data_IF_018302157943
#
_entry.id   IF_018302157943
#
_cell.length_a   1.000
_cell.length_b   1.000
_cell.length_c   1.000
_cell.angle_alpha   90.00
_cell.angle_beta   90.00
_cell.angle_gamma   90.00
#
_symmetry.space_group_name_H-M   'P 1'
#
loop_
_entity.id
_entity.type
_entity.pdbx_description
1 polymer ?
#
# COMPACT_ATOMS: atom_id res chain seq x y z
N UNK A 1 5.47 -10.88 -20.79
CA UNK A 1 6.63 -10.67 -20.43
C UNK A 1 6.31 -10.24 -18.76
N UNK A 2 7.24 -9.97 -18.09
CA UNK A 2 7.24 -10.08 -16.66
C UNK A 2 6.82 -8.47 -16.62
N UNK A 3 5.89 -8.24 -15.63
CA UNK A 3 6.20 -6.56 -15.50
C UNK A 3 6.97 -6.16 -14.65
N UNK A 4 7.75 -5.14 -14.65
CA UNK A 4 9.20 -4.83 -14.63
C UNK A 4 8.55 -3.84 -12.98
N UNK A 5 8.24 -4.47 -11.89
CA UNK A 5 7.92 -4.09 -10.55
C UNK A 5 8.84 -4.05 -9.72
N UNK A 6 9.52 -3.30 -8.95
CA UNK A 6 10.03 -3.22 -7.50
C UNK A 6 9.88 -2.36 -6.61
N UNK A 7 8.46 -1.56 -6.77
CA UNK A 7 8.67 -0.79 -5.52
C UNK A 7 6.73 -0.53 -6.08
N UNK A 8 5.74 0.38 -5.00
CA UNK A 8 4.79 0.73 -5.19
C UNK A 8 4.46 1.48 -6.05
N UNK A 9 5.66 3.19 -6.29
CA UNK A 9 5.69 3.56 -7.91
C UNK A 9 5.16 2.69 -8.94
N UNK A 10 6.20 2.56 -9.45
CA UNK A 10 6.29 1.07 -10.44
C UNK A 10 4.87 0.16 -10.36
N UNK A 11 4.78 0.03 -9.22
CA UNK A 11 3.47 -0.66 -9.43
C UNK A 11 1.68 -0.28 -9.67
N UNK A 12 1.85 0.99 -9.25
CA UNK A 12 0.96 1.82 -9.43
C UNK A 12 1.09 2.18 -10.94
N UNK A 13 1.96 2.47 -11.79
CA UNK A 13 2.54 3.20 -12.88
C UNK A 13 1.65 1.73 -14.26
N UNK A 14 2.29 0.57 -13.43
CA UNK A 14 2.07 -0.67 -14.52
C UNK A 14 0.40 -1.02 -14.51
N UNK A 15 -0.61 -0.52 -13.13
CA UNK A 15 -1.83 -0.69 -12.79
C UNK A 15 -2.46 0.40 -13.79
N UNK A 16 -1.76 1.85 -14.02
CA UNK A 16 -2.57 2.79 -14.76
C UNK A 16 -2.90 2.37 -16.38
N UNK A 17 -1.87 1.42 -16.95
CA UNK A 17 -2.16 0.95 -17.99
C UNK A 17 -2.78 -0.07 -18.15
N UNK A 18 -3.44 -0.55 -17.33
CA UNK A 18 -4.02 -2.08 -17.18
C UNK A 18 -5.27 -1.66 -17.03
N UNK A 19 -6.71 -1.60 -18.08
CA UNK A 19 -8.09 -1.02 -18.12
C UNK A 19 -8.47 -1.66 -16.61
N UNK A 20 -9.07 -0.55 -16.15
CA UNK A 20 -10.20 -1.20 -14.65
C UNK A 20 -9.27 -1.63 -13.63
N UNK A 21 -7.90 -1.41 -13.56
CA UNK A 21 -6.91 -2.09 -12.06
C UNK A 21 -7.00 -0.78 -11.09
N UNK A 22 -7.04 0.14 -11.94
CA UNK A 22 -6.48 1.46 -10.38
C UNK A 22 -7.74 2.68 -11.00
N UNK A 23 -7.80 3.25 -10.27
CA UNK A 23 -8.22 4.70 -10.45
C UNK A 23 -7.99 5.69 -9.82
N UNK A 24 -7.33 6.63 -10.03
CA UNK A 24 -6.98 7.90 -9.87
C UNK A 24 -7.77 9.06 -9.48
N UNK A 25 -7.90 9.63 -8.24
CA UNK A 25 -8.31 10.84 -8.00
C UNK A 25 -7.68 11.84 -7.36
N UNK A 26 -8.11 13.30 -8.13
CA UNK A 26 -7.39 14.32 -7.50
C UNK A 26 -8.81 15.10 -6.39
N UNK A 27 -9.17 14.55 -6.40
CA UNK A 27 -9.94 15.07 -5.47
C UNK A 27 -9.88 15.07 -3.75
N UNK A 28 -9.75 16.18 -2.79
CA UNK A 28 -9.01 15.94 -1.49
C UNK A 28 -10.29 15.19 -0.80
N UNK A 29 -9.94 14.11 -0.25
CA UNK A 29 -10.50 13.37 0.66
C UNK A 29 -10.28 13.12 2.12
N UNK A 30 -11.11 12.44 2.98
CA UNK A 30 -10.72 12.86 4.51
C UNK A 30 -10.13 11.41 4.66
N UNK A 31 -8.99 11.15 5.40
CA UNK A 31 -8.40 9.72 6.11
C UNK A 31 -9.58 8.71 6.79
N UNK A 32 -10.02 10.34 7.45
CA UNK A 32 -11.06 9.61 8.69
C UNK A 32 -12.52 9.05 7.66
N UNK A 33 -11.91 7.56 7.70
CA UNK A 33 -13.63 7.04 7.12
C UNK A 33 -13.77 7.10 5.72
N UNK A 34 -13.34 8.78 5.04
CA UNK A 34 -13.79 8.46 3.94
C UNK A 34 -13.43 7.82 2.92
N UNK A 35 -11.88 7.99 2.93
CA UNK A 35 -10.98 7.11 1.85
C UNK A 35 -11.57 5.56 1.53
N UNK A 36 -11.94 5.23 2.66
CA UNK A 36 -12.35 3.68 2.96
C UNK A 36 -13.59 3.73 2.44
N UNK A 37 -14.69 4.72 2.56
CA UNK A 37 -15.82 4.83 2.14
C UNK A 37 -15.97 4.62 0.88
N UNK A 38 -15.46 5.41 0.23
CA UNK A 38 -15.47 5.79 -1.21
C UNK A 38 -14.59 4.78 -2.00
N UNK A 39 -13.69 4.15 -1.46
CA UNK A 39 -12.71 2.79 -2.02
C UNK A 39 -14.16 1.82 -1.74
N UNK A 40 -14.86 1.50 -1.11
CA UNK A 40 -15.25 0.09 -0.85
C UNK A 40 -16.81 0.49 -1.45
N UNK A 41 -16.98 1.63 -1.95
CA UNK A 41 -18.72 2.02 -2.57
C UNK A 41 -17.66 1.72 -4.29
N UNK A 42 -16.55 2.61 -4.49
CA UNK A 42 -16.53 1.98 -6.01
C UNK A 42 -15.78 0.58 -6.47
N UNK A 43 -15.02 0.15 -5.29
CA UNK A 43 -13.90 -1.22 -5.52
C UNK A 43 -14.65 -2.35 -5.43
N UNK A 44 -15.59 -2.26 -4.42
CA UNK A 44 -16.01 -3.28 -3.46
C UNK A 44 -17.67 -3.75 -3.70
N UNK A 45 -18.24 -2.85 -4.40
CA UNK A 45 -19.50 -2.95 -4.66
C UNK A 45 -20.56 -2.84 -3.68
N UNK A 46 -20.18 -1.58 -2.50
CA UNK A 46 -21.16 -0.90 -1.29
C UNK A 46 -20.41 -0.79 -0.15
N UNK A 47 -20.94 -0.33 0.70
CA UNK A 47 -20.22 0.35 2.19
C UNK A 47 -20.68 -1.03 3.42
N UNK A 48 -22.01 -1.66 3.36
CA UNK A 48 -22.80 -2.33 3.84
C UNK A 48 -23.06 -3.68 4.38
N UNK A 49 -22.22 -4.40 2.88
CA UNK A 49 -22.29 -5.92 3.32
C UNK A 49 -20.71 -6.50 2.77
N UNK A 50 -20.78 -7.29 2.58
CA UNK A 50 -19.07 -8.13 1.76
C UNK A 50 -19.20 -7.51 0.59
N UNK A 51 -18.27 -7.51 0.42
CA UNK A 51 -17.80 -6.82 -1.10
C UNK A 51 -18.50 -7.82 -1.92
N UNK A 52 -19.30 -7.20 -3.36
CA UNK A 52 -20.17 -8.39 -3.85
C UNK A 52 -19.59 -7.87 -5.81
N UNK A 53 -18.13 -7.04 -5.75
CA UNK A 53 -17.73 -7.37 -7.34
C UNK A 53 -16.30 -6.98 -7.02
N UNK A 54 -15.48 -7.24 -7.99
CA UNK A 54 -14.01 -7.07 -7.82
C UNK A 54 -13.86 -5.49 -8.69
N UNK A 55 -13.31 -4.39 -8.05
CA UNK A 55 -13.47 -3.41 -8.64
C UNK A 55 -11.84 -2.90 -8.52
N UNK A 56 -11.78 -1.70 -9.04
CA UNK A 56 -10.05 -0.88 -9.33
C UNK A 56 -9.56 -0.76 -7.65
N UNK A 57 -8.06 -1.15 -7.21
CA UNK A 57 -7.29 -0.35 -6.73
C UNK A 57 -7.61 1.30 -6.96
N UNK A 58 -7.70 2.28 -5.91
CA UNK A 58 -7.97 3.67 -5.67
C UNK A 58 -6.76 3.82 -4.84
N UNK A 59 -6.24 5.48 -6.47
CA UNK A 59 -5.30 6.09 -5.54
C UNK A 59 -5.65 7.51 -5.15
N UNK A 60 -5.84 8.29 -4.55
CA UNK A 60 -6.03 9.64 -3.73
C UNK A 60 -5.16 10.41 -3.64
N UNK A 61 -4.28 11.29 -4.57
CA UNK A 61 -3.73 12.22 -4.61
C UNK A 61 -3.51 13.15 -3.56
N UNK A 62 -4.39 13.74 -3.19
CA UNK A 62 -5.09 14.53 -2.15
C UNK A 62 -5.94 14.37 -0.78
N UNK A 63 -5.12 13.61 0.58
CA UNK A 63 -5.43 13.65 1.63
C UNK A 63 -5.63 14.64 2.53
N UNK A 64 -6.74 15.03 3.41
CA UNK A 64 -6.85 16.06 4.21
C UNK A 64 -6.14 16.24 5.27
N UNK A 65 -5.38 17.11 4.98
CA UNK A 65 -4.10 17.41 6.57
C UNK A 65 -2.99 16.96 6.50
N UNK A 66 -2.78 16.94 4.74
CA UNK A 66 -1.38 16.39 4.48
C UNK A 66 -0.93 16.88 3.45
N UNK A 67 0.01 17.93 2.98
CA UNK A 67 0.02 18.42 2.12
C UNK A 67 0.45 17.60 0.69
N UNK A 68 1.22 17.16 0.83
CA UNK A 68 2.07 15.78 -0.06
C UNK A 68 2.21 15.00 -0.29
N UNK A 69 0.97 13.97 0.82
CA UNK A 69 0.77 12.92 0.78
C UNK A 69 -0.27 12.12 -0.12
N UNK A 70 0.12 10.81 -0.01
CA UNK A 70 -1.13 9.87 -0.88
C UNK A 70 -1.25 8.76 -0.26
N UNK A 71 -2.27 8.15 -0.69
CA UNK A 71 -3.30 7.06 -0.12
C UNK A 71 -3.24 6.06 -1.18
N UNK A 72 -2.72 5.07 -1.55
CA UNK A 72 -3.26 4.15 -2.44
C UNK A 72 -3.85 2.97 -1.53
N UNK A 73 -4.88 2.48 -1.93
CA UNK A 73 -6.23 1.60 -1.13
C UNK A 73 -6.75 0.64 -1.87
N UNK A 74 -6.37 -0.70 -1.79
CA UNK A 74 -6.84 -2.02 -2.39
C UNK A 74 -5.91 -2.63 -3.73
N UNK A 75 -5.33 -2.11 -3.11
CA UNK A 75 -3.89 -2.91 -4.01
C UNK A 75 -4.01 -4.77 -4.46
N UNK A 76 -4.10 -5.06 -3.08
CA UNK A 76 -4.41 -6.19 -2.45
C UNK A 76 -5.73 -6.98 -2.72
N UNK A 77 -6.62 -6.34 -2.73
CA UNK A 77 -7.89 -6.41 -2.84
C UNK A 77 -8.60 -7.48 -3.73
N UNK A 78 -7.55 -7.71 -4.88
CA UNK A 78 -8.23 -8.55 -6.44
C UNK A 78 -7.21 -9.59 -6.95
N UNK A 79 -7.35 -10.99 -6.71
CA UNK A 79 -6.39 -12.31 -6.76
C UNK A 79 -5.91 -12.06 -7.82
N UNK A 80 -6.92 -11.63 -9.04
CA UNK A 80 -6.62 -11.59 -10.72
C UNK A 80 -5.00 -10.23 -10.50
N UNK A 81 -5.38 -8.86 -9.18
CA UNK A 81 -4.71 -7.74 -9.04
C UNK A 81 -3.14 -8.29 -8.92
N UNK A 82 -3.45 -9.35 -8.10
CA UNK A 82 -2.11 -9.46 -7.33
C UNK A 82 -1.41 -10.25 -8.59
N UNK A 83 -2.23 -10.94 -8.82
CA UNK A 83 -1.35 -12.42 -9.86
C UNK A 83 -0.70 -11.33 -10.82
N UNK A 84 -1.10 -10.48 -11.28
CA UNK A 84 -0.83 -9.82 -12.54
C UNK A 84 0.21 -8.67 -12.55
N UNK A 85 0.30 -8.52 -11.07
CA UNK A 85 1.44 -7.64 -10.15
C UNK A 85 3.04 -8.39 -10.11
N UNK A 86 2.63 -9.49 -9.85
CA UNK A 86 3.63 -10.38 -9.35
C UNK A 86 3.87 -11.61 -11.01
N UNK A 87 3.29 -11.12 -11.57
CA UNK A 87 3.48 -11.74 -12.86
C UNK A 87 3.07 -13.24 -12.75
N UNK A 88 2.55 -14.24 -12.04
CA UNK A 88 1.76 -15.12 -11.57
C UNK A 88 0.44 -15.30 -12.54
N UNK A 89 0.05 -16.64 -12.62
CA UNK A 89 -1.23 -17.18 -12.86
C UNK A 89 -2.29 -16.87 -11.92
N UNK A 90 -3.29 -16.28 -11.87
CA UNK A 90 -4.33 -16.21 -10.63
C UNK A 90 -4.98 -17.48 -10.42
N UNK A 91 -5.72 -18.46 -11.33
CA UNK A 91 -5.94 -19.30 -11.35
C UNK A 91 -4.85 -20.36 -9.87
N UNK A 92 -3.95 -20.25 -10.25
CA UNK A 92 -2.62 -21.05 -9.59
C UNK A 92 -1.70 -20.44 -8.52
N UNK A 93 -2.25 -19.06 -8.38
CA UNK A 93 -1.31 -18.17 -8.10
C UNK A 93 -0.78 -18.91 -6.21
N UNK A 94 -1.42 -19.32 -5.49
CA UNK A 94 -0.88 -20.00 -4.21
C UNK A 94 0.15 -21.03 -4.63
N UNK A 95 0.13 -21.82 -5.64
CA UNK A 95 1.06 -22.71 -5.94
C UNK A 95 2.03 -22.14 -6.36
N UNK A 96 1.94 -21.27 -7.22
CA UNK A 96 3.07 -20.43 -8.31
C UNK A 96 3.72 -19.58 -6.81
N UNK A 97 3.34 -19.18 -6.02
CA UNK A 97 3.81 -18.25 -4.95
C UNK A 97 4.49 -18.95 -4.00
N UNK A 98 4.23 -20.25 -3.50
CA UNK A 98 5.08 -21.27 -2.93
C UNK A 98 6.20 -21.62 -3.43
N UNK A 99 5.90 -21.80 -4.75
CA UNK A 99 7.09 -22.37 -5.77
C UNK A 99 8.21 -21.14 -5.28
N UNK A 100 7.88 -19.86 -5.59
CA UNK A 100 8.70 -18.85 -6.17
C UNK A 100 8.90 -18.29 -4.64
N UNK A 101 8.70 -18.63 -3.47
CA UNK A 101 8.98 -18.66 -2.11
C UNK A 101 10.17 -19.09 -1.97
N UNK A 102 10.96 -20.49 -2.76
CA UNK A 102 11.90 -21.74 -2.06
C UNK A 102 13.28 -20.81 -2.81
N UNK A 103 13.08 -19.55 -3.66
CA UNK A 103 14.17 -18.95 -4.43
C UNK A 103 14.09 -17.38 -3.47
N UNK A 104 15.26 -17.67 -2.70
CA UNK A 104 14.69 -16.15 -1.77
C UNK A 104 16.14 -15.49 -2.62
N UNK A 105 16.22 -13.88 -2.74
CA UNK A 105 17.14 -12.88 -2.62
C UNK A 105 17.89 -12.37 -1.51
N UNK A 106 19.00 -12.89 -1.51
CA UNK A 106 20.01 -12.29 -0.06
C UNK A 106 20.06 -10.62 -0.05
N UNK A 107 19.61 -10.17 0.83
CA UNK A 107 19.91 -8.40 1.29
C UNK A 107 21.19 -8.37 0.95
N UNK A 108 21.27 -7.07 0.26
CA UNK A 108 22.34 -6.09 0.21
C UNK A 108 23.08 -5.86 1.49
N UNK A 109 24.70 -5.86 1.53
CA UNK A 109 25.04 -5.31 2.67
C UNK A 109 25.58 -4.15 2.00
N UNK A 110 24.89 -2.86 2.66
CA UNK A 110 25.39 -1.59 2.68
C UNK A 110 26.08 -0.77 3.33
N UNK A 111 27.62 -0.17 2.83
CA UNK A 111 28.56 0.01 3.53
C UNK A 111 28.41 1.10 4.74
N UNK A 112 28.17 1.18 5.99
CA UNK A 112 28.54 2.45 6.88
C UNK A 112 28.56 3.55 6.48
N UNK A 113 27.22 4.64 6.57
CA UNK A 113 27.97 5.74 5.44
C UNK A 113 27.17 5.99 4.43
N UNK A 114 27.54 4.97 3.31
CA UNK A 114 26.54 5.15 1.85
C UNK A 114 25.14 5.72 1.76
N UNK A 115 24.75 6.42 1.03
CA UNK A 115 23.53 7.03 0.63
C UNK A 115 22.42 5.96 0.42
N UNK A 116 21.27 6.01 0.95
CA UNK A 116 20.41 4.93 0.94
C UNK A 116 19.31 5.63 0.69
N UNK A 117 18.08 6.02 -0.06
CA UNK A 117 16.77 6.14 -0.53
C UNK A 117 16.01 6.53 0.80
N UNK A 118 16.06 5.17 1.29
CA UNK A 118 15.05 5.26 2.58
C UNK A 118 15.39 5.50 3.68
N UNK A 119 16.85 5.97 4.06
CA UNK A 119 16.76 7.11 5.09
C UNK A 119 16.85 8.44 4.43
N UNK A 120 16.71 8.68 3.86
CA UNK A 120 17.03 10.06 3.09
C UNK A 120 16.46 11.43 4.15
N UNK A 121 15.21 10.81 4.69
CA UNK A 121 14.85 11.88 5.85
C UNK A 121 14.55 10.80 7.14
N UNK A 122 15.51 11.45 8.00
CA UNK A 122 14.97 10.84 9.48
C UNK A 122 14.56 11.68 10.71
N UNK A 123 12.97 11.30 10.88
CA UNK A 123 12.68 12.00 11.95
C UNK A 123 12.51 11.40 13.67
N UNK A 124 13.11 12.05 14.34
CA UNK A 124 13.11 11.53 15.87
C UNK A 124 12.45 11.65 16.58
N UNK A 125 12.11 10.57 17.64
CA UNK A 125 10.62 11.06 18.29
C UNK A 125 11.25 11.81 19.56
N UNK A 126 12.03 12.15 20.05
CA UNK A 126 13.03 13.04 21.15
C UNK A 126 13.01 14.76 20.60
N UNK A 127 12.60 14.70 19.35
CA UNK A 127 12.13 16.09 18.51
C UNK A 127 11.20 17.18 19.01
N UNK A 128 11.28 18.33 19.44
CA UNK A 128 10.15 18.86 19.78
C UNK A 128 9.09 19.06 19.02
N UNK A 129 8.19 18.72 18.68
CA UNK A 129 7.09 18.40 17.58
C UNK A 129 6.62 17.12 17.09
N UNK A 130 7.53 15.96 17.42
CA UNK A 130 7.38 15.24 16.31
C UNK A 130 6.18 14.38 16.87
N UNK A 131 5.38 14.24 15.60
CA UNK A 131 3.88 13.38 15.60
C UNK A 131 3.88 12.79 14.63
N UNK A 132 4.03 11.33 14.56
CA UNK A 132 4.07 10.27 13.33
C UNK A 132 2.67 10.18 12.89
N UNK A 133 1.46 10.48 13.29
CA UNK A 133 0.22 11.12 12.82
C UNK A 133 0.41 12.31 11.73
N UNK A 134 1.35 13.18 11.80
CA UNK A 134 0.85 14.11 11.08
C UNK A 134 2.21 14.40 10.20
N UNK A 135 2.57 13.09 10.31
CA UNK A 135 3.75 12.70 8.76
C UNK A 135 3.33 11.25 8.03
N UNK A 136 2.50 10.70 8.69
CA UNK A 136 2.19 8.99 8.00
C UNK A 136 0.72 9.56 7.89
N UNK A 137 -0.11 9.60 6.10
CA UNK A 137 -1.68 9.65 5.97
C UNK A 137 -2.15 8.15 6.42
N UNK A 138 -2.25 7.60 7.56
CA UNK A 138 -2.92 6.37 7.78
C UNK A 138 -4.40 6.64 7.94
N UNK A 139 -5.17 6.25 7.26
CA UNK A 139 -7.00 6.19 7.36
C UNK A 139 -7.25 5.43 8.45
N UNK A 140 -8.50 6.06 9.20
CA UNK A 140 -9.53 5.23 9.56
C UNK A 140 -10.31 4.50 8.57
N UNK A 141 -10.25 3.16 8.85
CA UNK A 141 -11.02 2.49 7.69
C UNK A 141 -12.96 2.50 8.30
N UNK A 142 -13.06 2.69 9.37
CA UNK A 142 -14.99 2.69 9.77
C UNK A 142 -14.55 3.79 11.37
N UNK A 143 -15.75 4.32 11.68
CA UNK A 143 -16.01 5.17 12.45
C UNK A 143 -15.40 4.72 14.02
N UNK A 144 -15.82 3.28 13.98
CA UNK A 144 -15.45 2.41 15.41
C UNK A 144 -14.09 1.77 15.29
N UNK A 145 -13.42 1.94 14.40
CA UNK A 145 -12.06 1.50 15.26
C UNK A 145 -11.47 2.35 15.84
N UNK A 146 -10.11 1.44 16.16
CA UNK A 146 -9.62 2.59 17.71
C UNK A 146 -8.95 3.14 17.19
N UNK A 147 -8.54 3.30 15.62
CA UNK A 147 -7.47 4.54 15.21
C UNK A 147 -7.15 4.35 13.72
N UNK A 148 -5.95 5.31 13.52
CA UNK A 148 -6.12 4.90 11.92
C UNK A 148 -4.83 3.44 11.88
N UNK A 149 -4.73 3.15 10.57
CA UNK A 149 -3.55 2.16 11.02
C UNK A 149 -3.53 1.89 9.28
N UNK A 150 -2.11 1.47 8.81
CA UNK A 150 -1.22 0.90 7.29
C UNK A 150 -1.63 -0.30 7.65
N UNK A 151 -2.39 -1.37 6.68
CA UNK A 151 -2.87 -2.83 6.98
C UNK A 151 -1.48 -3.28 6.08
N UNK A 152 -1.17 -2.64 5.28
CA UNK A 152 0.22 -3.39 4.14
C UNK A 152 1.45 -3.29 4.21
N UNK A 153 1.66 -2.61 6.06
CA UNK A 153 2.83 -2.66 6.96
C UNK A 153 3.11 -3.61 6.99
N UNK A 154 4.79 -3.63 6.64
CA UNK A 154 5.66 -5.19 7.33
C UNK A 154 6.70 -4.21 8.27
N UNK A 155 6.63 -4.85 9.64
CA UNK A 155 7.34 -4.70 10.68
C UNK A 155 8.44 -5.61 10.44
N UNK A 156 9.86 -4.99 10.55
CA UNK A 156 11.23 -5.49 10.84
C UNK A 156 11.37 -4.65 12.07
N UNK A 157 11.79 -6.15 12.52
CA UNK A 157 12.82 -5.93 14.37
C UNK A 157 13.66 -6.67 14.07
N UNK A 158 14.65 -6.52 15.38
CA UNK A 158 15.76 -7.69 15.38
C UNK A 158 15.41 -7.77 17.14
N UNK A 159 16.11 -8.92 17.14
CA UNK A 159 15.98 -9.47 18.57
C UNK A 159 17.22 -8.68 19.17
N UNK A 160 16.59 -8.05 20.58
CA UNK A 160 17.57 -7.05 20.88
C UNK A 160 18.91 -7.74 21.57
N UNK A 161 18.52 -9.06 22.35
CA UNK A 161 19.44 -9.91 22.30
C UNK A 161 20.59 -11.10 21.51
N UNK A 162 20.27 -10.56 20.10
CA UNK A 162 20.56 -11.41 19.12
C UNK A 162 21.51 -10.52 18.61
#
# INVERSE_FOLDING_TARGET
MMPDIHDLRSALDYLKDQPGQLLVTDTEADPDAEISGVYRYVGAGGTVMRPTKEGPAMLFNHVKGFDDARVAIGLLASRKRVANLLGLDAEHLGIEMAEKLKHTIAPEMIEEGAHVDCQEQVYRADEPGFDLRKLVPAPTNTPEDAGPYITMGLAMGTDPEN
#
